data_IF_144971977650
#
_entry.id   IF_144971977650
#
_cell.length_a   1.000
_cell.length_b   1.000
_cell.length_c   1.000
_cell.angle_alpha   90.00
_cell.angle_beta   90.00
_cell.angle_gamma   90.00
#
_symmetry.space_group_name_H-M   'P 1'
#
loop_
_entity.id
_entity.type
_entity.pdbx_description
1 polymer ?
#
# COMPACT_ATOMS: atom_id res chain seq x y z
N UNK A 1 -12.98 11.58 7.42
CA UNK A 1 -14.30 12.55 6.40
C UNK A 1 -13.78 12.12 5.12
N UNK A 2 -14.83 12.78 4.03
CA UNK A 2 -14.46 12.54 2.42
C UNK A 2 -14.45 14.31 1.98
N UNK A 3 -13.50 14.60 1.54
CA UNK A 3 -13.22 15.59 0.88
C UNK A 3 -14.57 16.13 -0.12
N UNK A 4 -14.81 17.53 -0.33
CA UNK A 4 -15.88 17.96 -0.88
C UNK A 4 -15.59 17.54 -2.65
N UNK A 5 -14.06 17.40 -3.14
CA UNK A 5 -13.96 16.87 -4.37
C UNK A 5 -12.58 15.97 -4.72
N UNK A 6 -11.73 16.42 -4.21
CA UNK A 6 -10.60 15.99 -5.03
C UNK A 6 -9.61 16.13 -3.10
N UNK A 7 -8.26 15.18 -3.73
CA UNK A 7 -7.08 15.67 -2.55
C UNK A 7 -6.44 16.74 -2.71
N UNK A 8 -6.71 17.74 -3.63
CA UNK A 8 -5.96 19.12 -4.15
C UNK A 8 -6.04 20.05 -3.34
N UNK A 9 -5.16 20.98 -3.55
CA UNK A 9 -5.66 22.31 -3.00
C UNK A 9 -6.64 23.12 -2.96
N UNK A 10 -7.28 23.79 -2.67
CA UNK A 10 -8.63 24.31 -3.05
C UNK A 10 -8.62 25.49 -3.88
N UNK A 11 -9.80 25.59 -4.73
CA UNK A 11 -10.20 26.43 -6.11
C UNK A 11 -9.74 27.53 -6.10
N UNK A 12 -8.85 28.29 -6.65
CA UNK A 12 -8.70 29.69 -6.67
C UNK A 12 -6.60 29.77 -6.83
N UNK A 13 -6.78 28.56 -7.47
CA UNK A 13 -5.12 28.77 -8.42
C UNK A 13 -4.17 28.75 -7.22
N UNK A 14 -4.48 27.19 -5.67
CA UNK A 14 -3.06 27.34 -4.95
C UNK A 14 -2.12 26.70 -5.05
N UNK A 15 -1.52 26.59 -6.40
CA UNK A 15 -0.68 25.58 -6.89
C UNK A 15 0.29 25.80 -6.94
N UNK A 16 1.35 25.55 -5.85
CA UNK A 16 2.70 26.31 -5.52
C UNK A 16 3.84 25.52 -5.70
N UNK A 17 3.34 24.88 -6.88
CA UNK A 17 4.79 23.63 -7.42
C UNK A 17 5.76 24.64 -8.35
N UNK A 18 7.25 24.58 -8.08
CA UNK A 18 8.26 25.21 -9.09
C UNK A 18 7.64 26.09 -9.96
N UNK A 19 7.18 24.83 -11.21
CA UNK A 19 6.83 24.83 -12.58
C UNK A 19 5.23 25.66 -13.03
N UNK A 20 4.37 25.53 -11.72
CA UNK A 20 3.06 26.21 -11.76
C UNK A 20 3.18 27.19 -12.57
N UNK A 21 2.06 27.63 -13.03
CA UNK A 21 1.73 29.04 -13.38
C UNK A 21 1.03 29.84 -12.62
N UNK A 22 0.30 29.28 -11.58
CA UNK A 22 -0.61 29.78 -10.64
C UNK A 22 0.02 30.94 -9.75
N UNK A 23 -1.32 32.16 -9.64
CA UNK A 23 -0.60 33.37 -9.06
C UNK A 23 0.12 33.20 -7.76
N UNK A 24 1.33 33.87 -6.99
CA UNK A 24 1.93 33.73 -6.15
C UNK A 24 1.71 35.16 -5.10
N UNK A 25 1.58 35.13 -3.71
CA UNK A 25 1.16 36.49 -3.48
C UNK A 25 3.01 37.65 -4.00
N UNK A 26 2.36 38.39 -4.33
CA UNK A 26 3.51 39.58 -4.63
C UNK A 26 3.11 40.52 -3.20
N UNK A 27 3.69 40.71 -2.36
CA UNK A 27 3.61 41.61 -1.44
C UNK A 27 4.78 42.64 -1.04
N UNK A 28 5.99 42.50 -1.87
CA UNK A 28 6.66 44.00 -2.11
C UNK A 28 6.16 44.76 -2.76
N UNK A 29 6.02 46.05 -1.97
CA UNK A 29 5.29 47.40 -2.90
C UNK A 29 6.46 47.48 -3.31
N UNK A 30 7.46 47.87 -3.43
CA UNK A 30 8.57 47.97 -4.38
C UNK A 30 8.76 47.54 -5.99
N UNK A 31 7.73 46.50 -6.04
CA UNK A 31 7.79 45.56 -7.36
C UNK A 31 6.57 46.36 -8.16
N UNK A 32 5.88 45.41 -9.24
CA UNK A 32 5.06 45.52 -9.74
C UNK A 32 4.10 44.64 -9.22
N UNK A 33 2.75 44.83 -9.72
CA UNK A 33 1.89 43.78 -9.59
C UNK A 33 1.91 42.66 -8.21
N UNK A 34 1.45 43.91 -7.33
CA UNK A 34 1.11 43.73 -5.38
C UNK A 34 -0.50 43.52 -5.75
N UNK A 35 -0.20 41.82 -5.02
CA UNK A 35 -1.87 41.33 -4.92
C UNK A 35 -2.28 40.37 -3.82
N UNK A 36 -1.44 41.03 -2.81
CA UNK A 36 -1.98 40.72 -1.32
C UNK A 36 -3.37 40.45 -0.90
N UNK A 37 -4.07 42.16 -1.11
CA UNK A 37 -5.31 41.76 -1.19
C UNK A 37 -6.62 40.86 -2.03
N UNK A 38 -6.34 40.72 -3.24
CA UNK A 38 -6.96 39.51 -4.42
C UNK A 38 -6.43 38.59 -3.48
N UNK A 39 -5.04 37.92 -3.18
CA UNK A 39 -5.01 36.65 -2.88
C UNK A 39 -5.64 36.14 -1.49
N UNK A 40 -5.87 37.15 -0.49
CA UNK A 40 -6.36 37.15 0.42
C UNK A 40 -8.03 36.70 0.49
N UNK A 41 -8.51 37.74 -0.73
CA UNK A 41 -10.20 37.47 -1.21
C UNK A 41 -10.15 36.35 -1.67
N UNK A 42 -9.31 35.75 -2.42
CA UNK A 42 -9.56 34.27 -2.61
C UNK A 42 -9.23 33.26 -2.34
N UNK A 43 -8.49 33.14 -1.32
CA UNK A 43 -8.38 31.72 -0.29
C UNK A 43 -9.35 33.14 0.78
N UNK A 44 -10.29 33.36 1.12
CA UNK A 44 -11.55 33.73 2.20
C UNK A 44 -12.81 33.28 1.40
N UNK A 45 -12.72 33.25 0.11
CA UNK A 45 -13.66 32.67 -0.66
C UNK A 45 -14.12 31.17 -1.12
N UNK A 46 -12.88 30.66 -1.00
CA UNK A 46 -12.38 29.50 -1.26
C UNK A 46 -12.52 28.69 0.26
N UNK A 47 -12.11 29.52 1.28
CA UNK A 47 -12.66 28.63 2.74
C UNK A 47 -14.34 29.40 3.09
N UNK A 48 -14.73 30.01 2.65
CA UNK A 48 -16.41 30.13 2.76
C UNK A 48 -17.34 28.90 2.04
N UNK A 49 -16.58 28.93 0.69
CA UNK A 49 -17.34 27.72 0.12
C UNK A 49 -17.22 25.98 0.31
N UNK A 50 -15.91 25.97 1.14
CA UNK A 50 -16.06 24.89 1.73
C UNK A 50 -16.84 24.73 3.02
N UNK A 51 -16.48 25.41 3.79
CA UNK A 51 -17.19 26.26 5.12
C UNK A 51 -18.78 25.80 4.69
N UNK A 52 -19.48 26.02 3.95
CA UNK A 52 -20.78 26.29 3.67
C UNK A 52 -21.22 24.60 3.25
N UNK A 53 -20.49 23.70 3.07
CA UNK A 53 -20.22 22.01 2.88
C UNK A 53 -19.90 21.43 4.31
N UNK A 54 -19.24 22.07 5.68
CA UNK A 54 -18.73 21.19 6.26
C UNK A 54 -19.22 21.49 7.55
N UNK A 55 -19.47 20.40 8.54
CA UNK A 55 -20.09 21.05 9.77
C UNK A 55 -19.04 21.62 10.45
N UNK A 56 -19.12 22.14 11.78
CA UNK A 56 -18.28 23.13 12.47
C UNK A 56 -17.27 24.22 11.90
N UNK A 57 -17.08 24.97 12.48
CA UNK A 57 -16.14 25.94 11.91
C UNK A 57 -14.76 25.47 11.80
N UNK A 58 -14.18 24.28 11.46
CA UNK A 58 -12.97 23.72 11.18
C UNK A 58 -13.51 23.07 9.49
N UNK A 59 -12.01 23.61 8.78
CA UNK A 59 -11.96 22.99 7.52
C UNK A 59 -10.74 22.57 7.56
N UNK A 60 -10.31 21.91 5.70
CA UNK A 60 -9.13 21.09 5.58
C UNK A 60 -9.03 21.14 4.47
N UNK A 61 -7.90 22.33 3.87
CA UNK A 61 -7.57 22.27 2.55
C UNK A 61 -5.92 21.44 2.42
N UNK A 62 -6.16 20.73 1.53
CA UNK A 62 -4.96 19.55 1.45
C UNK A 62 -4.33 20.29 0.39
N UNK A 63 -3.55 21.31 1.01
CA UNK A 63 -2.22 21.87 0.03
C UNK A 63 -1.05 21.35 -0.59
N UNK A 64 -1.25 20.40 -1.07
CA UNK A 64 -0.47 19.13 -2.06
C UNK A 64 -1.35 18.06 -3.23
N UNK A 65 -0.66 17.85 -4.07
CA UNK A 65 -0.95 16.50 -5.06
C UNK A 65 -0.01 15.33 -5.34
N UNK A 66 -0.49 15.14 -6.10
CA UNK A 66 0.40 13.67 -6.78
C UNK A 66 2.15 13.96 -7.06
N UNK A 67 2.65 13.95 -6.34
CA UNK A 67 4.15 14.05 -6.17
C UNK A 67 4.83 15.03 -5.79
N UNK A 68 4.26 16.10 -5.54
CA UNK A 68 4.26 18.00 -5.50
C UNK A 68 5.06 17.68 -3.95
N UNK A 69 5.68 18.90 -3.84
CA UNK A 69 6.91 19.30 -3.00
C UNK A 69 8.43 18.66 -3.32
N UNK A 70 8.78 18.50 -4.28
CA UNK A 70 9.88 18.75 -4.90
C UNK A 70 10.82 19.68 -5.12
N UNK A 71 10.30 21.29 -4.67
CA UNK A 71 10.92 22.11 -4.24
C UNK A 71 10.29 22.64 -2.95
N UNK A 72 9.75 22.13 -2.00
CA UNK A 72 9.18 22.24 -0.92
C UNK A 72 9.15 23.87 -0.33
N UNK A 73 10.22 24.68 -0.72
CA UNK A 73 10.08 26.22 -0.16
C UNK A 73 9.20 26.91 -0.85
N UNK A 74 8.70 25.94 -2.53
CA UNK A 74 7.85 27.08 -3.29
C UNK A 74 6.33 27.19 -2.80
N UNK A 75 6.08 26.07 -1.93
CA UNK A 75 4.64 25.92 -1.28
C UNK A 75 4.84 26.87 -0.22
N UNK A 76 6.16 25.99 1.07
CA UNK A 76 5.94 26.96 2.55
C UNK A 76 5.80 28.53 2.32
N UNK A 77 6.96 29.00 1.13
CA UNK A 77 6.83 30.34 1.47
C UNK A 77 5.61 31.53 0.88
N UNK A 78 4.68 30.63 0.21
CA UNK A 78 3.64 31.08 -0.30
C UNK A 78 2.35 30.79 0.83
N UNK A 79 2.38 29.41 1.11
CA UNK A 79 1.75 29.34 3.16
C UNK A 79 1.75 30.25 3.83
N UNK A 80 3.19 30.54 4.30
CA UNK A 80 3.77 31.63 5.07
C UNK A 80 2.76 32.87 4.85
N UNK A 81 3.15 33.60 3.81
CA UNK A 81 2.52 34.89 3.46
C UNK A 81 1.43 34.72 3.65
N UNK A 82 -0.05 34.03 2.94
CA UNK A 82 -1.20 33.53 3.11
C UNK A 82 -1.59 33.17 4.41
N UNK A 83 -0.51 32.90 5.46
CA UNK A 83 -1.30 32.63 6.71
C UNK A 83 -1.30 34.09 7.32
N UNK A 84 -0.12 34.34 7.30
CA UNK A 84 -0.11 35.64 7.58
C UNK A 84 -0.96 36.73 7.15
N UNK A 85 -1.19 37.22 5.90
CA UNK A 85 -1.88 38.35 5.48
C UNK A 85 -3.63 37.48 5.67
N UNK A 86 -3.96 36.37 5.77
CA UNK A 86 -5.71 35.85 5.93
C UNK A 86 -5.65 36.39 7.66
N UNK A 87 -4.96 35.83 7.99
CA UNK A 87 -4.90 36.41 9.78
C UNK A 87 -4.91 37.75 9.83
N UNK A 88 -3.88 38.45 9.44
CA UNK A 88 -4.10 40.14 9.45
C UNK A 88 -5.59 40.86 9.10
N UNK A 89 -6.22 40.38 8.29
CA UNK A 89 -7.07 41.12 7.55
C UNK A 89 -8.33 40.09 8.23
N UNK A 90 -8.47 38.97 9.28
CA UNK A 90 -9.05 38.09 10.10
C UNK A 90 -10.49 37.96 9.99
N UNK A 91 -10.85 37.62 8.17
CA UNK A 91 -12.43 37.29 8.04
C UNK A 91 -12.42 36.22 8.70
N UNK A 92 -11.49 35.02 8.49
CA UNK A 92 -11.16 33.64 8.48
C UNK A 92 -9.83 33.67 9.55
N UNK A 93 -9.32 32.39 10.11
CA UNK A 93 -8.06 32.57 10.89
C UNK A 93 -7.61 31.17 9.75
N UNK A 94 -6.09 31.25 9.17
CA UNK A 94 -5.39 30.28 8.69
C UNK A 94 -4.36 29.08 9.49
N UNK A 95 -3.77 28.03 9.83
CA UNK A 95 -2.92 28.22 10.01
C UNK A 95 -2.48 26.74 9.21
N UNK A 96 -1.06 26.32 9.90
CA UNK A 96 -0.57 25.10 8.98
C UNK A 96 -1.00 23.65 10.21
N UNK A 97 -1.39 22.68 9.77
CA UNK A 97 -1.82 21.61 10.38
C UNK A 97 -1.55 20.25 10.08
N UNK A 98 -2.17 19.34 10.44
CA UNK A 98 -2.44 17.75 10.18
C UNK A 98 -3.27 17.56 9.85
N UNK A 99 -3.87 16.50 9.29
CA UNK A 99 -4.85 15.66 9.69
C UNK A 99 -5.61 14.95 11.56
N UNK A 100 -4.56 14.77 11.98
CA UNK A 100 -4.80 14.73 13.54
C UNK A 100 -5.34 16.15 14.06
N UNK A 101 -4.88 16.97 13.94
CA UNK A 101 -4.56 18.58 14.47
C UNK A 101 -6.11 18.94 14.05
N UNK A 102 -6.82 18.55 12.63
CA UNK A 102 -7.79 18.78 11.97
C UNK A 102 -8.86 18.23 12.94
N UNK A 103 -8.69 16.55 12.93
CA UNK A 103 -9.79 15.65 14.21
C UNK A 103 -10.03 16.24 15.05
N UNK A 104 -8.86 16.15 15.72
CA UNK A 104 -9.50 16.65 17.32
C UNK A 104 -9.57 18.06 17.57
N UNK A 105 -9.32 19.16 16.86
CA UNK A 105 -10.36 20.32 16.39
C UNK A 105 -11.91 20.30 16.59
N UNK A 106 -12.22 18.93 15.04
CA UNK A 106 -13.63 18.76 15.32
C UNK A 106 -14.40 18.12 16.48
N UNK A 107 -12.88 16.79 16.90
CA UNK A 107 -13.80 16.22 17.99
C UNK A 107 -14.18 17.40 18.99
N UNK A 108 -13.21 18.23 19.39
CA UNK A 108 -13.10 19.36 20.84
C UNK A 108 -14.94 20.23 20.44
N UNK A 109 -15.54 20.22 19.26
CA UNK A 109 -16.62 20.94 19.15
C UNK A 109 -17.81 20.23 19.89
N UNK A 110 -17.60 18.70 20.31
CA UNK A 110 -19.21 18.33 20.56
C UNK A 110 -20.11 17.90 19.98
N UNK A 111 -20.14 18.20 18.47
CA UNK A 111 -21.25 18.21 17.59
C UNK A 111 -21.57 16.50 17.34
N UNK A 112 -22.93 16.30 17.19
CA UNK A 112 -23.20 15.21 16.74
C UNK A 112 -22.90 14.86 15.28
N UNK A 113 -22.46 13.94 14.95
CA UNK A 113 -22.05 13.40 13.66
C UNK A 113 -23.00 12.21 12.71
N UNK A 114 -23.09 12.06 11.61
CA UNK A 114 -23.96 11.59 10.69
C UNK A 114 -23.57 10.05 10.95
N UNK A 115 -24.26 9.04 11.23
CA UNK A 115 -23.85 7.58 11.29
C UNK A 115 -23.45 7.17 9.43
N UNK A 116 -22.71 6.78 9.08
CA UNK A 116 -21.75 5.89 7.88
C UNK A 116 -21.85 4.97 8.00
N UNK A 117 -23.30 3.69 7.95
CA UNK A 117 -22.58 2.03 7.86
C UNK A 117 -22.23 1.71 5.98
N UNK A 118 -22.19 0.42 5.89
CA UNK A 118 -21.38 -0.26 5.09
C UNK A 118 -20.16 0.62 4.07
N UNK A 119 -20.16 0.30 3.24
CA UNK A 119 -18.54 0.42 2.32
C UNK A 119 -19.31 1.97 1.35
N UNK A 120 -18.13 2.22 0.36
CA UNK A 120 -17.98 2.86 -0.86
C UNK A 120 -18.20 2.71 -1.71
N UNK A 121 -18.36 1.19 -2.11
CA UNK A 121 -18.28 0.62 -3.28
C UNK A 121 -19.65 0.67 -3.77
N UNK A 122 -19.94 0.42 -5.36
CA UNK A 122 -18.66 1.26 -6.46
C UNK A 122 -18.64 1.92 -6.59
N UNK A 123 -17.56 2.58 -6.87
CA UNK A 123 -16.88 4.27 -7.23
C UNK A 123 -17.48 4.72 -8.61
N UNK A 124 -17.67 5.91 -8.69
CA UNK A 124 -18.06 6.31 -9.96
C UNK A 124 -17.90 7.54 -10.01
N UNK A 125 -16.96 8.60 -10.85
CA UNK A 125 -16.44 9.71 -10.84
C UNK A 125 -17.59 10.61 -11.82
N UNK A 126 -17.88 9.92 -12.94
CA UNK A 126 -18.94 10.72 -13.71
C UNK A 126 -19.92 9.42 -13.95
N UNK A 127 -21.14 9.79 -14.26
CA UNK A 127 -21.98 8.76 -15.16
C UNK A 127 -22.23 7.66 -15.26
N UNK A 128 -21.00 7.67 -16.21
CA UNK A 128 -20.91 6.19 -17.22
C UNK A 128 -19.40 5.62 -16.44
N UNK A 129 -18.74 6.17 -15.92
CA UNK A 129 -17.27 6.15 -15.58
C UNK A 129 -17.64 5.03 -14.57
N UNK A 130 -18.03 4.24 -14.02
CA UNK A 130 -18.02 3.06 -12.93
C UNK A 130 -16.21 2.21 -12.67
N UNK A 131 -16.07 2.72 -11.94
CA UNK A 131 -14.48 2.12 -11.45
C UNK A 131 -14.71 0.47 -10.70
N UNK A 132 -15.02 -0.10 -11.62
CA UNK A 132 -15.19 -2.10 -11.52
C UNK A 132 -14.71 -2.49 -11.89
N UNK A 133 -13.66 -2.01 -13.53
CA UNK A 133 -13.06 -2.96 -13.98
C UNK A 133 -11.80 -3.80 -13.74
N UNK A 134 -11.21 -2.56 -12.33
CA UNK A 134 -9.82 -3.05 -11.55
C UNK A 134 -10.52 -4.26 -10.74
N UNK A 135 -11.51 -4.51 -10.81
CA UNK A 135 -11.98 -5.53 -9.74
C UNK A 135 -11.25 -6.74 -10.49
N UNK A 136 -10.96 -6.59 -11.93
CA UNK A 136 -10.90 -7.86 -12.40
C UNK A 136 -9.53 -8.15 -13.43
N UNK A 137 -8.90 -6.23 -13.59
CA UNK A 137 -7.72 -5.83 -13.80
C UNK A 137 -6.46 -6.82 -13.72
N UNK A 138 -5.74 -7.28 -14.91
CA UNK A 138 -4.30 -8.13 -13.93
C UNK A 138 -4.43 -9.30 -13.39
N UNK A 139 -5.55 -10.10 -13.43
CA UNK A 139 -5.80 -11.61 -13.02
C UNK A 139 -4.68 -12.43 -12.36
N UNK A 140 -3.80 -12.28 -13.17
CA UNK A 140 -2.47 -13.29 -12.74
C UNK A 140 -1.76 -12.82 -11.67
N UNK A 141 -1.70 -11.56 -11.63
CA UNK A 141 -1.33 -10.14 -10.66
C UNK A 141 -1.95 -10.64 -9.66
N UNK A 142 -3.29 -10.62 -9.20
CA UNK A 142 -3.88 -10.71 -8.36
C UNK A 142 -4.18 -11.96 -7.88
N UNK A 143 -3.67 -13.36 -8.63
CA UNK A 143 -3.94 -14.67 -8.17
C UNK A 143 -2.61 -14.83 -7.42
N UNK A 144 -1.46 -14.31 -8.16
CA UNK A 144 0.27 -14.45 -7.54
C UNK A 144 0.48 -13.41 -5.88
N UNK A 145 0.11 -12.59 -5.71
CA UNK A 145 -0.15 -11.89 -4.61
C UNK A 145 -1.27 -12.42 -3.24
N UNK A 146 -2.51 -12.56 -3.93
CA UNK A 146 -2.87 -13.42 -2.91
C UNK A 146 -2.39 -15.16 -2.84
N UNK A 147 -1.63 -15.92 -3.81
CA UNK A 147 -0.85 -16.89 -3.32
C UNK A 147 0.49 -17.14 -2.34
N UNK A 148 1.20 -15.49 -2.84
CA UNK A 148 2.06 -15.57 -2.04
C UNK A 148 1.82 -14.84 -0.35
N UNK A 149 0.90 -14.16 -0.44
CA UNK A 149 0.06 -14.08 0.95
C UNK A 149 -0.04 -15.09 1.57
N UNK A 150 -0.66 -16.16 1.02
CA UNK A 150 -1.27 -17.72 1.83
C UNK A 150 0.46 -18.27 2.11
N UNK A 151 1.38 -18.46 1.06
CA UNK A 151 2.68 -18.68 1.29
C UNK A 151 3.47 -17.95 2.26
N UNK A 152 3.71 -16.40 2.19
CA UNK A 152 4.09 -15.80 3.45
C UNK A 152 3.61 -15.98 4.78
N UNK A 153 1.76 -16.45 4.88
CA UNK A 153 1.62 -17.00 6.11
C UNK A 153 1.69 -17.89 6.86
N UNK A 154 2.48 -19.49 6.03
CA UNK A 154 2.81 -20.49 6.86
C UNK A 154 4.63 -19.90 7.17
N UNK A 155 5.17 -19.45 5.71
CA UNK A 155 6.44 -19.36 5.74
C UNK A 155 6.98 -18.27 7.49
N UNK A 156 6.05 -17.53 7.86
CA UNK A 156 6.13 -16.94 9.11
C UNK A 156 5.81 -17.82 10.28
N UNK A 157 4.79 -19.04 10.50
CA UNK A 157 5.10 -19.74 11.14
C UNK A 157 5.83 -20.87 11.58
N UNK A 158 6.54 -21.21 10.35
CA UNK A 158 7.46 -22.18 10.18
C UNK A 158 8.90 -21.17 10.62
N UNK A 159 9.30 -19.81 10.12
CA UNK A 159 9.99 -19.15 10.78
C UNK A 159 9.56 -18.77 12.46
N UNK A 160 8.98 -18.98 12.95
CA UNK A 160 9.06 -18.92 14.39
C UNK A 160 9.03 -19.73 15.11
N UNK A 161 8.45 -21.22 14.02
CA UNK A 161 9.03 -22.68 15.18
C UNK A 161 10.64 -23.11 15.13
N UNK A 162 11.39 -22.44 14.09
CA UNK A 162 12.38 -22.64 14.13
C UNK A 162 13.45 -21.41 14.93
N UNK A 163 13.04 -20.49 15.21
CA UNK A 163 13.47 -19.47 15.48
C UNK A 163 13.83 -18.33 14.80
N UNK A 164 13.84 -17.24 14.68
CA UNK A 164 14.13 -16.04 13.87
C UNK A 164 15.48 -15.79 13.63
N UNK A 165 16.09 -16.24 12.70
CA UNK A 165 17.66 -15.91 12.06
C UNK A 165 18.24 -14.61 12.22
N UNK A 166 19.70 -14.26 13.12
CA UNK A 166 19.56 -12.70 13.21
C UNK A 166 20.07 -12.86 11.68
N UNK A 167 20.97 -13.35 11.22
CA UNK A 167 21.71 -12.70 9.66
C UNK A 167 21.54 -14.00 8.47
N UNK A 168 20.32 -15.17 8.97
CA UNK A 168 19.98 -15.61 7.68
C UNK A 168 18.97 -15.77 7.24
N UNK A 169 18.48 -15.74 5.63
CA UNK A 169 16.62 -16.09 5.43
C UNK A 169 15.91 -15.71 6.18
N UNK A 170 15.00 -14.34 5.82
CA UNK A 170 13.84 -14.37 6.86
C UNK A 170 12.76 -14.36 5.96
N UNK A 171 11.80 -13.84 6.48
CA UNK A 171 10.52 -13.38 5.49
C UNK A 171 10.19 -11.90 5.24
N UNK A 172 10.98 -11.55 5.58
CA UNK A 172 10.97 -9.71 5.10
C UNK A 172 11.03 -9.25 4.23
N UNK A 173 12.19 -9.93 2.89
CA UNK A 173 11.75 -9.50 1.47
C UNK A 173 10.52 -10.33 0.72
N UNK A 174 9.79 -10.83 1.81
CA UNK A 174 8.22 -11.55 0.91
C UNK A 174 7.39 -10.29 1.45
N UNK A 175 7.55 -10.36 2.64
CA UNK A 175 6.95 -8.88 3.81
C UNK A 175 6.69 -7.83 2.77
N UNK A 176 7.85 -6.89 2.68
CA UNK A 176 8.14 -6.13 1.83
C UNK A 176 7.71 -5.85 0.06
N UNK A 177 7.88 -7.06 -0.54
CA UNK A 177 7.12 -7.46 -1.54
C UNK A 177 5.65 -7.27 -1.88
N UNK A 178 5.03 -7.90 -0.51
CA UNK A 178 3.36 -8.06 -0.24
C UNK A 178 3.34 -6.78 -0.30
N UNK A 179 3.23 -6.00 0.60
CA UNK A 179 3.09 -4.76 1.59
C UNK A 179 3.32 -3.98 -0.38
N UNK A 180 4.04 -3.42 -0.66
CA UNK A 180 4.11 -3.15 -1.79
C UNK A 180 3.41 -3.53 -2.85
N UNK A 181 2.70 -4.78 -3.58
CA UNK A 181 2.01 -5.19 -3.63
C UNK A 181 0.37 -4.72 -3.67
N UNK A 182 0.26 -4.22 -2.03
CA UNK A 182 -1.13 -3.81 -1.44
C UNK A 182 -1.30 -2.00 -1.99
N UNK A 183 -0.37 -1.89 -2.80
CA UNK A 183 -0.61 -0.18 -3.26
C UNK A 183 -1.80 -0.37 -4.19
N UNK A 184 -2.37 0.89 -3.92
CA UNK A 184 -3.90 0.92 -5.17
C UNK A 184 -3.52 0.92 -6.67
N UNK A 185 -2.84 1.20 -6.77
CA UNK A 185 -2.01 0.90 -8.48
C UNK A 185 -1.23 -0.32 -8.76
N UNK A 186 -1.01 -1.21 -7.99
CA UNK A 186 -0.69 -2.58 -8.18
C UNK A 186 -1.18 -3.72 -7.88
N UNK A 187 -2.33 -4.12 -6.94
CA UNK A 187 -2.85 -5.28 -7.20
C UNK A 187 -3.87 -5.15 -7.66
N UNK A 188 -4.70 -3.73 -7.84
CA UNK A 188 -5.61 -3.22 -8.66
C UNK A 188 -5.62 -3.88 -10.10
N UNK A 189 -4.05 -3.37 -10.72
CA UNK A 189 -4.02 -3.80 -12.11
C UNK A 189 -4.05 -2.27 -12.89
N UNK A 190 -4.22 -1.28 -12.03
CA UNK A 190 -3.90 0.18 -13.15
C UNK A 190 -2.76 0.92 -13.27
N UNK A 191 -1.54 0.14 -13.14
CA UNK A 191 -0.18 0.52 -13.33
C UNK A 191 -0.08 0.38 -15.11
N UNK A 192 1.09 0.85 -15.26
CA UNK A 192 1.99 0.87 -16.58
C UNK A 192 2.25 -0.78 -16.86
N UNK A 193 2.29 -1.25 -17.46
CA UNK A 193 2.84 -3.02 -17.66
C UNK A 193 4.16 -3.19 -17.13
N UNK A 194 5.50 -2.27 -17.34
CA UNK A 194 6.84 -2.10 -17.06
C UNK A 194 7.04 -2.21 -15.26
N UNK A 195 5.78 -1.59 -14.35
CA UNK A 195 5.55 -1.38 -13.24
C UNK A 195 4.63 -2.48 -12.96
N UNK A 196 4.03 -3.15 -13.17
CA UNK A 196 3.35 -4.78 -13.29
C UNK A 196 4.42 -5.20 -13.63
N UNK A 197 5.29 -5.72 -14.29
CA UNK A 197 6.55 -6.55 -14.31
C UNK A 197 7.53 -6.49 -13.33
N UNK A 198 7.70 -5.36 -12.62
CA UNK A 198 8.76 -5.20 -11.50
C UNK A 198 7.94 -5.34 -10.04
N UNK A 199 6.71 -5.30 -10.31
CA UNK A 199 5.88 -5.87 -8.85
C UNK A 199 6.14 -7.42 -8.97
N UNK A 200 5.79 -8.11 -10.18
CA UNK A 200 6.05 -9.61 -10.55
C UNK A 200 7.29 -10.27 -9.50
N UNK A 201 8.37 -9.28 -10.33
CA UNK A 201 9.83 -9.70 -9.93
C UNK A 201 10.02 -9.58 -8.82
N UNK A 202 9.89 -8.61 -7.77
CA UNK A 202 9.66 -8.30 -6.51
C UNK A 202 8.95 -9.32 -5.57
N UNK A 203 7.98 -9.64 -5.69
CA UNK A 203 7.29 -11.06 -5.56
C UNK A 203 8.28 -12.55 -5.79
N UNK A 204 8.14 -12.32 -7.00
CA UNK A 204 9.37 -13.86 -7.38
C UNK A 204 10.86 -13.19 -5.94
N UNK A 205 11.42 -12.21 -6.05
CA UNK A 205 12.56 -12.57 -5.51
C UNK A 205 12.52 -12.37 -3.64
N UNK A 206 11.26 -11.96 -3.50
CA UNK A 206 10.73 -12.09 -1.70
C UNK A 206 10.45 -13.72 -1.61
N UNK A 207 9.57 -14.32 -2.33
CA UNK A 207 9.39 -15.39 -2.48
C UNK A 207 10.38 -16.66 -2.57
N UNK A 208 11.36 -16.48 -3.11
CA UNK A 208 12.82 -16.98 -3.51
C UNK A 208 13.51 -17.45 -2.21
N UNK A 209 13.68 -15.92 -1.26
CA UNK A 209 13.99 -16.04 0.42
C UNK A 209 13.44 -16.62 1.25
N UNK A 210 12.03 -16.52 0.66
CA UNK A 210 10.97 -18.05 2.07
C UNK A 210 10.85 -18.72 1.68
N UNK A 211 11.28 -19.40 0.29
CA UNK A 211 11.11 -20.63 -0.28
C UNK A 211 12.44 -21.91 0.49
N UNK A 212 13.76 -20.97 0.38
CA UNK A 212 14.79 -21.14 1.25
C UNK A 212 14.37 -21.50 2.85
N UNK A 213 14.00 -20.43 3.40
CA UNK A 213 13.47 -20.55 4.33
C UNK A 213 12.59 -21.75 4.78
N UNK A 214 11.85 -21.67 4.29
CA UNK A 214 10.58 -22.73 4.53
C UNK A 214 11.40 -24.48 4.33
N UNK A 215 12.00 -24.47 3.50
CA UNK A 215 12.66 -25.78 3.21
C UNK A 215 13.36 -26.02 4.01
N UNK A 216 14.32 -25.17 4.93
CA UNK A 216 15.12 -24.98 5.65
C UNK A 216 14.28 -25.68 6.94
N UNK A 217 13.15 -24.82 7.65
CA UNK A 217 12.35 -24.82 8.60
C UNK A 217 11.73 -26.51 8.73
N UNK A 218 11.32 -26.65 7.57
CA UNK A 218 10.60 -28.14 7.62
C UNK A 218 11.78 -29.43 7.80
N UNK A 219 13.11 -29.56 7.05
CA UNK A 219 13.84 -30.10 7.32
C UNK A 219 14.58 -30.40 8.87
N UNK A 220 14.64 -28.58 9.43
CA UNK A 220 14.83 -28.52 10.74
C UNK A 220 13.50 -29.17 11.67
N UNK A 221 12.80 -29.24 11.47
CA UNK A 221 11.22 -29.83 12.00
C UNK A 221 11.20 -31.18 11.87
N UNK A 222 11.50 -31.42 10.95
CA UNK A 222 11.56 -33.39 10.45
C UNK A 222 12.27 -33.66 11.63
N UNK A 223 13.54 -33.70 10.93
CA UNK A 223 14.68 -34.07 11.79
C UNK A 223 14.64 -34.28 13.52
N UNK A 224 14.33 -34.88 13.96
CA UNK A 224 14.04 -35.52 15.24
C UNK A 224 15.26 -35.36 15.95
N UNK A 225 15.59 -34.55 16.88
CA UNK A 225 16.47 -34.22 18.37
C UNK A 225 17.89 -33.48 17.48
N UNK A 226 18.03 -31.94 18.07
CA UNK A 226 19.21 -31.63 18.86
C UNK A 226 18.80 -30.43 19.77
N UNK A 227 18.75 -29.93 21.13
CA UNK A 227 18.57 -28.74 21.62
C UNK A 227 19.53 -27.89 21.69
N UNK A 228 20.02 -28.11 20.24
CA UNK A 228 20.76 -26.90 19.20
C UNK A 228 19.94 -25.93 17.97
N UNK A 229 20.16 -24.69 18.11
CA UNK A 229 19.47 -24.08 17.05
C UNK A 229 19.74 -24.85 15.89
N UNK A 230 18.64 -24.87 15.60
CA UNK A 230 18.72 -25.60 13.91
C UNK A 230 19.06 -24.65 12.25
N UNK A 231 20.58 -25.25 12.26
CA UNK A 231 21.12 -23.93 11.63
C UNK A 231 21.76 -24.88 10.09
N UNK A 232 21.56 -25.90 10.01
CA UNK A 232 21.89 -26.70 8.49
C UNK A 232 21.10 -28.18 8.71
N UNK A 233 19.76 -28.14 8.67
CA UNK A 233 19.54 -29.16 8.31
C UNK A 233 20.23 -30.79 7.35
N UNK A 234 19.57 -32.12 7.65
CA UNK A 234 20.75 -32.63 6.69
C UNK A 234 19.35 -33.28 5.12
N UNK A 235 18.25 -32.87 5.50
CA UNK A 235 16.80 -33.17 4.88
C UNK A 235 16.49 -32.33 4.37
N UNK A 236 16.60 -32.62 2.89
CA UNK A 236 16.49 -31.08 1.83
C UNK A 236 14.24 -30.94 1.24
N UNK A 237 14.29 -30.20 1.15
CA UNK A 237 12.73 -29.98 0.85
C UNK A 237 13.12 -29.55 -0.52
N UNK A 238 12.84 -29.52 -1.57
CA UNK A 238 12.04 -28.89 -2.46
C UNK A 238 10.81 -28.56 -3.10
N UNK A 239 10.14 -27.54 -3.19
CA UNK A 239 8.91 -26.70 -3.34
C UNK A 239 8.71 -27.06 -4.83
N UNK A 240 7.40 -27.37 -5.09
CA UNK A 240 6.85 -26.76 -6.79
C UNK A 240 5.39 -25.97 -7.00
N UNK A 241 6.39 -24.68 -7.32
CA UNK A 241 5.16 -23.59 -7.14
C UNK A 241 4.76 -23.31 -8.49
N UNK A 242 5.09 -23.92 -9.37
CA UNK A 242 4.19 -24.31 -11.07
C UNK A 242 3.05 -25.16 -11.04
N UNK A 243 2.89 -25.90 -10.44
CA UNK A 243 1.30 -26.85 -10.08
C UNK A 243 0.41 -27.06 -11.49
N UNK A 244 -0.16 -25.21 -11.47
CA UNK A 244 -0.82 -24.64 -12.47
C UNK A 244 -0.78 -25.11 -13.79
N UNK A 245 0.58 -25.25 -13.96
CA UNK A 245 1.22 -25.49 -15.43
C UNK A 245 1.67 -27.18 -15.75
N UNK A 246 1.03 -27.77 -14.64
CA UNK A 246 1.74 -29.42 -14.62
C UNK A 246 3.13 -29.70 -14.68
N UNK A 247 3.74 -28.64 -13.89
CA UNK A 247 5.11 -28.42 -13.81
C UNK A 247 5.90 -28.50 -12.47
N UNK A 248 6.55 -29.79 -11.95
CA UNK A 248 7.04 -30.13 -10.87
C UNK A 248 8.02 -30.89 -11.12
N UNK A 249 9.34 -30.68 -11.51
CA UNK A 249 10.41 -31.52 -12.18
C UNK A 249 10.77 -32.74 -10.85
N UNK A 250 10.77 -32.77 -9.30
CA UNK A 250 10.95 -33.61 -8.82
C UNK A 250 10.15 -35.04 -8.06
N UNK A 251 8.72 -34.59 -9.22
CA UNK A 251 8.03 -35.60 -8.99
C UNK A 251 7.92 -36.61 -10.36
N UNK A 252 8.57 -35.41 -11.46
CA UNK A 252 8.70 -36.05 -13.07
C UNK A 252 9.93 -37.35 -13.15
N UNK A 253 11.02 -37.32 -12.13
CA UNK A 253 11.78 -38.01 -11.73
C UNK A 253 11.94 -39.65 -11.76
N UNK A 254 12.59 -40.29 -12.53
CA UNK A 254 12.67 -41.31 -12.58
C UNK A 254 13.44 -42.12 -11.00
N UNK A 255 12.66 -42.72 -10.19
CA UNK A 255 13.17 -43.02 -8.94
C UNK A 255 14.03 -44.50 -9.27
N UNK A 256 15.01 -44.41 -8.41
CA UNK A 256 16.43 -45.88 -8.58
C UNK A 256 15.06 -46.53 -7.27
N UNK A 257 15.45 -48.18 -7.72
CA UNK A 257 14.76 -48.84 -7.41
C UNK A 257 15.06 -49.33 -6.00
N UNK A 258 13.96 -48.95 -4.65
CA UNK A 258 14.31 -49.12 -3.63
C UNK A 258 14.04 -47.60 -3.03
N UNK A 259 13.79 -46.37 -3.83
CA UNK A 259 13.76 -45.02 -3.40
C UNK A 259 11.95 -44.76 -3.28
N UNK A 260 11.51 -44.20 -2.71
CA UNK A 260 10.07 -43.63 -2.62
C UNK A 260 10.23 -41.94 -2.78
N UNK A 261 9.17 -40.89 -3.41
CA UNK A 261 8.92 -39.97 -3.35
C UNK A 261 8.37 -40.03 -1.76
N UNK A 262 9.15 -38.74 -0.98
CA UNK A 262 8.24 -38.38 0.10
C UNK A 262 7.72 -36.72 -0.35
N UNK A 263 6.18 -36.63 0.34
CA UNK A 263 5.52 -35.43 0.22
C UNK A 263 5.46 -35.07 1.74
N UNK A 264 5.56 -33.54 1.93
CA UNK A 264 5.08 -33.27 3.02
C UNK A 264 4.11 -32.22 2.83
N UNK A 265 3.86 -31.98 4.37
CA UNK A 265 2.10 -31.15 3.99
C UNK A 265 2.22 -30.12 4.87
N UNK A 266 2.31 -28.46 4.81
CA UNK A 266 2.39 -27.90 5.81
C UNK A 266 0.98 -26.92 6.16
N UNK A 267 -0.11 -26.71 7.20
CA UNK A 267 -1.31 -26.55 6.79
C UNK A 267 -1.92 -25.70 8.33
N UNK A 268 -2.98 -25.28 8.23
CA UNK A 268 -3.83 -24.41 9.11
C UNK A 268 -3.96 -25.44 10.71
N UNK A 269 -4.07 -24.66 11.61
CA UNK A 269 -4.36 -24.93 12.88
C UNK A 269 -5.42 -25.71 12.94
N UNK A 270 -6.40 -26.71 12.22
CA UNK A 270 -6.93 -27.47 12.30
C UNK A 270 -6.80 -28.79 11.65
N UNK A 271 -7.16 -29.59 11.60
CA UNK A 271 -7.15 -31.31 10.90
C UNK A 271 -7.60 -30.99 9.66
N UNK A 272 -7.37 -30.80 8.14
CA UNK A 272 -7.80 -30.89 7.02
C UNK A 272 -6.97 -32.31 5.95
N UNK A 273 -8.17 -32.77 5.34
CA UNK A 273 -7.57 -33.72 4.89
C UNK A 273 -7.74 -33.10 2.91
N UNK A 274 -6.60 -32.92 2.61
CA UNK A 274 -6.90 -33.00 0.85
C UNK A 274 -5.98 -33.92 0.41
N UNK A 275 -6.45 -34.80 -0.87
CA UNK A 275 -5.81 -35.61 -1.25
C UNK A 275 -4.60 -35.06 -1.88
N UNK A 276 -2.99 -35.40 -1.52
CA UNK A 276 -1.94 -35.31 -2.72
C UNK A 276 -2.49 -36.03 -4.00
N UNK A 277 -1.87 -35.51 -4.99
CA UNK A 277 -2.01 -35.71 -6.74
C UNK A 277 -1.63 -37.25 -6.30
N UNK A 278 -2.20 -38.14 -7.23
CA UNK A 278 -1.52 -39.10 -7.21
C UNK A 278 -0.24 -39.77 -8.45
N UNK A 279 1.31 -40.05 -7.79
CA UNK A 279 1.55 -40.43 -8.61
C UNK A 279 1.04 -41.33 -10.24
N UNK A 280 0.98 -40.65 -11.02
CA UNK A 280 0.63 -41.23 -12.22
C UNK A 280 1.64 -41.78 -13.32
N UNK A 281 2.39 -43.22 -12.87
CA UNK A 281 3.48 -43.44 -13.52
C UNK A 281 2.76 -44.05 -15.00
N UNK A 282 2.99 -43.60 -16.00
CA UNK A 282 2.57 -43.70 -17.31
C UNK A 282 3.91 -44.49 -17.93
N UNK A 283 3.78 -45.96 -17.65
CA UNK A 283 4.49 -47.12 -17.60
C UNK A 283 4.49 -46.88 -19.51
#
# INVERSE_FOLDING_TARGET
GIFPKNYEPPPGEFYFEVDDTSPVVQDDPLLFDYNVEQRVNDFVAAALAQANVTRTNHIMFTMGTDFKYQYAESWFRQMDKLIHYVNKDGRVNALYSTPSIYTDAKFSTNEPWPLKTNDFFPYADNPNAYWTGYFTSRPALKRYVRMMSGYYLAARQLEFFIGRSKSGSTTDSLGDALALAQHHDAVTGTEKQHVANDYAKRLSIGYKKAEELVSTSLGCLSESGSNSRCSSPTTKFVQCPLLNITYCPPSEMNLSQGKSLGCSCVQLSWMETRGCPPHTSHE
#
